data_IF_678418722235
#
_entry.id   IF_678418722235
#
_cell.length_a   1.000
_cell.length_b   1.000
_cell.length_c   1.000
_cell.angle_alpha   90.00
_cell.angle_beta   90.00
_cell.angle_gamma   90.00
#
_symmetry.space_group_name_H-M   'P 1'
#
loop_
_entity.id
_entity.type
_entity.pdbx_description
1 polymer ?
#
# COMPACT_ATOMS: atom_id res chain seq x y z
N UNK A 1 28.45 -7.83 21.58
CA UNK A 1 27.38 -8.25 21.55
C UNK A 1 26.33 -7.24 21.32
N UNK A 2 25.64 -6.83 20.08
CA UNK A 2 24.57 -6.01 19.98
C UNK A 2 24.23 -6.41 18.46
N UNK A 3 23.30 -7.14 18.54
CA UNK A 3 22.86 -7.42 17.19
C UNK A 3 21.71 -6.58 16.75
N UNK A 4 22.29 -5.74 15.81
CA UNK A 4 21.17 -5.02 15.05
C UNK A 4 20.20 -5.85 14.54
N UNK A 5 18.79 -5.22 14.90
CA UNK A 5 17.19 -5.62 14.64
C UNK A 5 17.37 -6.11 13.14
N UNK A 6 17.11 -6.93 12.34
CA UNK A 6 16.61 -7.48 11.26
C UNK A 6 15.19 -6.30 10.56
N UNK A 7 16.15 -5.21 10.01
CA UNK A 7 14.74 -4.47 9.82
C UNK A 7 14.47 -4.77 8.39
N UNK A 8 14.47 -6.18 8.06
CA UNK A 8 13.69 -7.34 6.77
C UNK A 8 12.09 -8.06 7.67
N UNK A 9 12.16 -7.53 9.15
CA UNK A 9 11.11 -8.35 9.58
C UNK A 9 9.34 -7.54 9.08
N UNK A 10 9.72 -6.50 9.17
CA UNK A 10 8.82 -4.98 9.33
C UNK A 10 8.53 -5.19 7.77
N UNK A 11 9.32 -4.86 6.87
CA UNK A 11 8.70 -5.13 5.36
C UNK A 11 7.94 -6.01 5.07
N UNK A 12 8.43 -7.71 5.14
CA UNK A 12 7.58 -8.69 5.41
C UNK A 12 6.32 -8.60 5.88
N UNK A 13 5.82 -8.05 6.99
CA UNK A 13 5.05 -8.04 7.79
C UNK A 13 3.33 -7.39 7.06
N UNK A 14 4.38 -5.82 6.74
CA UNK A 14 3.28 -5.14 5.81
C UNK A 14 3.11 -5.90 4.22
N UNK A 15 3.81 -6.56 3.59
CA UNK A 15 3.50 -7.09 2.31
C UNK A 15 2.02 -7.96 2.60
N UNK A 16 2.64 -8.84 4.06
CA UNK A 16 1.49 -10.01 3.90
C UNK A 16 0.35 -9.50 4.32
N UNK A 17 0.57 -8.16 4.86
CA UNK A 17 -0.95 -7.27 5.31
C UNK A 17 -2.03 -6.75 4.27
N UNK A 18 -0.94 -6.30 2.97
CA UNK A 18 -1.78 -5.73 1.78
C UNK A 18 -2.38 -6.71 0.87
N UNK A 19 -1.47 -8.03 1.12
CA UNK A 19 -2.10 -8.95 0.68
C UNK A 19 -3.27 -9.45 0.89
N UNK A 20 -3.14 -9.78 2.28
CA UNK A 20 -4.61 -10.38 3.12
C UNK A 20 -5.79 -9.24 2.92
N UNK A 21 -5.42 -8.21 3.19
CA UNK A 21 -6.44 -6.91 2.62
C UNK A 21 -6.95 -6.90 1.32
N UNK A 22 -5.99 -6.95 0.44
CA UNK A 22 -6.17 -6.81 -1.13
C UNK A 22 -7.40 -8.17 -1.10
N UNK A 23 -6.90 -9.29 -0.69
CA UNK A 23 -8.05 -10.49 -0.85
C UNK A 23 -9.61 -10.50 0.20
N UNK A 24 -9.31 -9.63 1.09
CA UNK A 24 -10.69 -9.90 1.65
C UNK A 24 -11.58 -8.85 0.75
N UNK A 25 -10.83 -7.65 0.50
CA UNK A 25 -11.16 -6.40 -0.89
C UNK A 25 -11.96 -6.89 -1.80
N UNK A 26 -11.32 -7.81 -2.39
CA UNK A 26 -12.17 -8.38 -3.78
C UNK A 26 -12.97 -9.14 -3.73
N UNK A 27 -12.83 -10.86 -2.25
CA UNK A 27 -14.34 -11.32 -2.28
C UNK A 27 -15.19 -10.39 -1.90
N UNK A 28 -14.81 -9.28 -0.88
CA UNK A 28 -16.08 -8.02 -0.83
C UNK A 28 -16.96 -7.46 -2.02
N UNK A 29 -16.16 -7.65 -3.03
CA UNK A 29 -16.34 -7.09 -4.43
C UNK A 29 -16.27 -5.60 -4.02
N UNK A 30 -15.05 -4.94 -2.63
CA UNK A 30 -15.06 -3.92 -2.38
C UNK A 30 -13.71 -2.90 -3.65
N UNK A 31 -14.56 -1.68 -3.91
CA UNK A 31 -13.22 -0.99 -4.96
C UNK A 31 -12.18 -0.68 -3.74
N UNK A 32 -10.99 -1.30 -4.61
CA UNK A 32 -9.65 -1.13 -3.88
C UNK A 32 -8.57 -0.61 -5.39
N UNK A 33 -7.66 0.48 -4.73
CA UNK A 33 -6.65 0.65 -5.75
C UNK A 33 -5.10 0.07 -4.94
N UNK A 34 -4.12 -0.28 -5.47
CA UNK A 34 -2.94 -1.14 -5.38
C UNK A 34 -1.52 -0.06 -5.99
N UNK A 35 -1.66 0.90 -5.47
CA UNK A 35 -0.25 2.27 -6.57
C UNK A 35 0.94 0.89 -5.92
N UNK A 36 2.24 0.84 -6.69
CA UNK A 36 3.08 0.72 -7.03
C UNK A 36 4.24 1.34 -7.75
N UNK A 37 5.81 1.52 -6.90
CA UNK A 37 6.28 2.36 -7.74
C UNK A 37 7.18 1.02 -8.94
N UNK A 38 7.22 1.53 -10.18
CA UNK A 38 7.95 1.26 -10.58
C UNK A 38 9.05 1.41 -11.56
N UNK A 39 9.53 2.88 -11.10
CA UNK A 39 11.04 3.17 -11.24
C UNK A 39 11.26 3.78 -10.13
N UNK A 40 12.61 4.29 -10.13
CA UNK A 40 13.32 5.01 -8.53
C UNK A 40 13.77 4.08 -7.81
N UNK A 41 14.54 5.16 -6.39
CA UNK A 41 14.85 4.09 -5.32
C UNK A 41 14.51 3.66 -4.26
N UNK A 42 12.88 3.34 -4.29
CA UNK A 42 12.03 2.78 -3.81
C UNK A 42 11.15 1.69 -4.87
N UNK A 43 11.74 1.27 -5.59
CA UNK A 43 11.30 0.34 -6.39
C UNK A 43 10.43 -1.06 -6.16
N UNK A 44 9.34 -1.12 -6.54
CA UNK A 44 8.48 -2.37 -5.74
C UNK A 44 7.63 -1.75 -4.72
N UNK A 45 7.81 -0.48 -3.83
CA UNK A 45 6.79 -0.49 -3.16
C UNK A 45 5.68 -0.55 -3.22
N UNK A 46 4.43 -0.60 -2.64
CA UNK A 46 3.54 -0.91 -2.35
C UNK A 46 2.28 0.21 -1.26
N UNK A 47 1.71 0.97 -1.88
CA UNK A 47 0.68 1.17 -1.23
C UNK A 47 -0.53 0.80 -1.04
N UNK A 48 -1.68 0.20 -0.33
CA UNK A 48 -3.11 -0.28 -0.45
C UNK A 48 -3.63 0.61 -0.45
N UNK A 49 -4.93 1.24 -1.22
CA UNK A 49 -5.83 2.28 -0.72
C UNK A 49 -7.36 2.31 -0.70
N UNK A 50 -7.68 1.64 0.28
CA UNK A 50 -9.40 1.68 0.23
C UNK A 50 -10.05 2.93 0.61
N UNK A 51 -11.32 2.78 0.85
CA UNK A 51 -12.18 4.49 1.10
C UNK A 51 -12.06 4.64 2.38
N UNK A 52 -11.95 3.89 2.73
CA UNK A 52 -11.70 4.45 4.46
C UNK A 52 -10.43 3.92 5.19
N UNK A 53 -9.18 2.94 4.57
CA UNK A 53 -8.19 2.99 5.13
C UNK A 53 -6.72 3.08 3.34
N UNK A 54 -5.51 2.47 4.19
CA UNK A 54 -4.27 2.73 3.57
C UNK A 54 -3.40 2.13 4.14
N UNK A 55 -2.39 1.10 3.58
CA UNK A 55 -1.70 -0.20 4.62
C UNK A 55 -0.68 0.12 3.20
N UNK A 56 1.08 0.39 4.12
CA UNK A 56 1.87 0.51 3.00
C UNK A 56 2.70 2.03 3.06
N UNK A 57 3.33 1.76 2.27
CA UNK A 57 4.26 3.21 1.92
C UNK A 57 4.99 3.37 0.76
N UNK A 58 4.39 4.29 -0.38
CA UNK A 58 6.05 4.29 -1.52
C UNK A 58 7.03 4.60 -0.86
N UNK A 59 7.60 5.29 0.43
CA UNK A 59 8.75 5.22 0.66
C UNK A 59 8.37 7.18 1.25
N UNK A 60 7.83 7.78 0.69
CA UNK A 60 7.60 9.24 0.93
C UNK A 60 6.42 9.37 1.37
N UNK A 61 5.88 10.71 2.52
CA UNK A 61 4.61 10.86 3.01
C UNK A 61 3.91 11.82 1.84
N UNK A 62 4.55 12.82 1.16
CA UNK A 62 3.83 13.84 0.78
C UNK A 62 3.58 12.71 -0.95
N UNK A 63 4.46 12.07 -1.22
CA UNK A 63 3.77 11.05 -2.62
C UNK A 63 2.73 10.32 -1.97
N UNK A 64 2.51 9.74 -0.84
CA UNK A 64 1.61 8.28 -0.24
C UNK A 64 0.03 9.57 -0.28
N UNK A 65 0.68 10.78 0.20
CA UNK A 65 -0.62 11.57 0.48
C UNK A 65 -1.29 11.85 -0.73
N UNK A 66 -0.38 12.04 -2.28
CA UNK A 66 -1.20 12.54 -2.89
C UNK A 66 -1.54 11.35 -4.16
N UNK A 67 -0.76 10.10 -3.96
CA UNK A 67 -1.61 9.03 -4.81
C UNK A 67 -2.70 8.76 -3.94
N UNK A 68 -2.53 8.88 -2.60
CA UNK A 68 -4.14 8.86 -1.85
C UNK A 68 -5.12 9.31 -2.23
N UNK A 69 -5.04 10.88 -2.13
CA UNK A 69 -6.07 11.84 -3.03
C UNK A 69 -6.36 10.99 -4.90
N UNK A 70 -5.47 10.37 -5.35
CA UNK A 70 -5.73 10.30 -6.84
C UNK A 70 -6.40 9.11 -6.78
N UNK A 71 -6.04 8.36 -6.10
CA UNK A 71 -6.75 7.08 -5.79
C UNK A 71 -7.90 7.05 -5.27
N UNK A 72 -8.60 7.62 -4.62
CA UNK A 72 -9.87 7.90 -3.98
C UNK A 72 -10.77 8.62 -4.78
N UNK A 73 -10.30 9.80 -5.60
CA UNK A 73 -11.13 9.91 -7.24
C UNK A 73 -11.46 8.83 -7.78
N UNK A 74 -10.39 8.10 -8.23
CA UNK A 74 -10.62 6.59 -9.14
C UNK A 74 -11.72 5.55 -8.38
N UNK A 75 -11.61 5.54 -6.79
CA UNK A 75 -12.55 4.42 -6.68
C UNK A 75 -14.13 5.44 -6.44
N UNK A 76 -14.15 6.63 -6.90
CA UNK A 76 -15.71 7.17 -6.70
C UNK A 76 -15.97 6.75 -8.31
N UNK A 77 -15.31 6.73 -9.18
CA UNK A 77 -15.69 6.84 -10.63
C UNK A 77 -16.07 5.45 -10.95
N UNK A 78 -15.77 4.63 -9.80
CA UNK A 78 -15.57 2.97 -9.84
C UNK A 78 -17.75 2.55 -9.28
N UNK A 79 -18.33 3.43 -8.93
CA UNK A 79 -19.27 3.28 -7.97
C UNK A 79 -20.62 3.02 -8.86
#
# INVERSE_FOLDING_TARGET
MTGIPSSNGHLQSTRREILTRLKEALAQRQPVVVATIVRGPSLGSKLLILPHETIGSLGHSALDARVAVDALALLKDER
#
